data_IF_916169298731
#
_entry.id   IF_916169298731
#
_cell.length_a   1.000
_cell.length_b   1.000
_cell.length_c   1.000
_cell.angle_alpha   90.00
_cell.angle_beta   90.00
_cell.angle_gamma   90.00
#
_symmetry.space_group_name_H-M   'P 1'
#
loop_
_entity.id
_entity.type
_entity.pdbx_description
1 polymer ?
#
# COMPACT_ATOMS: atom_id res chain seq x y z
N UNK A 1 14.66 6.37 1.41
CA UNK A 1 13.75 5.48 1.38
C UNK A 1 13.83 4.41 2.70
N UNK A 2 12.36 3.74 2.65
CA UNK A 2 12.38 2.55 3.96
C UNK A 2 12.93 1.32 2.89
N UNK A 3 14.28 0.66 3.24
CA UNK A 3 14.43 -0.64 2.80
C UNK A 3 13.78 -2.04 2.58
N UNK A 4 13.25 -2.73 1.88
CA UNK A 4 12.50 -4.05 2.30
C UNK A 4 13.49 -5.05 1.73
N UNK A 5 13.18 -5.73 2.52
CA UNK A 5 13.75 -7.17 2.71
C UNK A 5 13.38 -8.96 1.92
N UNK A 6 13.33 -9.50 0.86
CA UNK A 6 13.21 -11.07 0.97
C UNK A 6 13.75 -11.89 0.68
N UNK A 7 14.31 -12.70 2.07
CA UNK A 7 15.25 -13.95 2.13
C UNK A 7 16.17 -13.22 2.02
N UNK A 8 16.54 -12.17 2.50
CA UNK A 8 18.07 -11.31 2.40
C UNK A 8 18.16 -10.27 1.35
N UNK A 9 17.37 -10.42 0.09
CA UNK A 9 17.47 -9.66 -1.13
C UNK A 9 16.98 -8.67 -1.19
N UNK A 10 17.54 -7.13 -1.09
CA UNK A 10 16.81 -5.92 -1.13
C UNK A 10 16.12 -5.86 -2.44
N UNK A 11 14.93 -5.94 -2.11
CA UNK A 11 13.42 -5.68 -3.48
C UNK A 11 12.89 -4.51 -3.57
N UNK A 12 13.38 -3.05 -2.30
CA UNK A 12 12.91 -1.94 -2.49
C UNK A 12 12.35 -1.37 -3.57
N UNK A 13 13.10 -1.53 -4.75
CA UNK A 13 12.84 -0.76 -6.13
C UNK A 13 12.11 -1.79 -6.71
N UNK A 14 11.79 -3.05 -6.66
CA UNK A 14 10.70 -3.89 -7.38
C UNK A 14 9.16 -3.83 -7.01
N UNK A 15 9.50 -3.87 -5.37
CA UNK A 15 7.93 -3.74 -4.97
C UNK A 15 7.22 -2.10 -5.54
N UNK A 16 8.00 -1.13 -6.07
CA UNK A 16 7.64 0.41 -6.77
C UNK A 16 6.68 0.17 -7.89
N UNK A 17 7.46 -1.06 -8.20
CA UNK A 17 6.93 -1.70 -9.66
C UNK A 17 5.16 -1.62 -9.77
N UNK A 18 4.63 -0.75 -11.24
CA UNK A 18 3.25 -0.79 -11.74
C UNK A 18 2.82 -2.04 -10.93
N UNK A 19 3.42 -3.53 -11.93
CA UNK A 19 3.35 -4.77 -12.29
C UNK A 19 3.41 -5.26 -11.50
N UNK A 20 3.87 -5.14 -10.22
CA UNK A 20 3.94 -5.46 -8.42
C UNK A 20 2.69 -4.83 -7.77
N UNK A 21 2.37 -3.88 -7.83
CA UNK A 21 0.98 -3.07 -7.16
C UNK A 21 0.05 -3.51 -7.91
N UNK A 22 -0.20 -4.06 -8.96
CA UNK A 22 -1.48 -4.80 -9.87
C UNK A 22 -1.43 -6.24 -9.37
N UNK A 23 -0.33 -6.67 -8.73
CA UNK A 23 -0.36 -8.62 -8.18
C UNK A 23 -0.48 -8.59 -7.02
N UNK A 24 -0.11 -7.79 -6.35
CA UNK A 24 -0.48 -7.23 -4.66
C UNK A 24 -2.28 -7.14 -4.52
N UNK A 25 -2.45 -6.25 -5.44
CA UNK A 25 -3.94 -5.51 -5.39
C UNK A 25 -4.85 -7.28 -5.32
N UNK A 26 -4.42 -8.17 -6.51
CA UNK A 26 -4.85 -9.28 -6.72
C UNK A 26 -4.53 -10.34 -5.37
N UNK A 27 -3.76 -10.36 -5.07
CA UNK A 27 -3.41 -11.41 -4.08
C UNK A 27 -3.92 -10.59 -2.49
N UNK A 28 -4.01 -9.30 -2.62
CA UNK A 28 -4.53 -8.85 -1.22
C UNK A 28 -6.12 -9.55 -1.26
N UNK A 29 -7.15 -9.40 -2.26
CA UNK A 29 -8.63 -10.01 -2.31
C UNK A 29 -8.49 -10.89 -2.02
N UNK A 30 -7.34 -12.07 -1.63
CA UNK A 30 -7.86 -13.61 -1.38
C UNK A 30 -7.70 -13.68 0.19
N UNK A 31 -8.83 -13.86 0.78
CA UNK A 31 -8.80 -13.87 2.30
C UNK A 31 -7.90 -15.13 2.90
N UNK A 32 -7.82 -16.25 2.26
CA UNK A 32 -6.95 -17.00 2.90
C UNK A 32 -5.41 -16.59 3.15
N UNK A 33 -4.65 -15.56 2.25
CA UNK A 33 -3.92 -14.52 2.48
C UNK A 33 -4.13 -14.02 3.26
N UNK A 34 -5.05 -12.91 3.40
CA UNK A 34 -4.82 -12.02 4.53
C UNK A 34 -5.02 -12.82 5.90
N UNK A 35 -5.73 -14.01 5.92
CA UNK A 35 -5.86 -14.36 7.36
C UNK A 35 -4.40 -14.93 7.97
N UNK A 36 -3.23 -15.53 6.93
CA UNK A 36 -2.42 -16.13 7.27
C UNK A 36 -1.22 -14.76 7.03
N UNK A 37 -1.89 -13.56 6.57
CA UNK A 37 -0.75 -12.33 6.99
C UNK A 37 -0.74 -11.92 8.32
N UNK A 38 -1.90 -11.74 9.00
CA UNK A 38 -2.45 -10.75 10.12
C UNK A 38 -1.75 -11.10 11.50
N UNK A 39 -1.38 -12.68 11.57
CA UNK A 39 -0.24 -12.70 13.10
C UNK A 39 1.11 -12.20 12.38
N UNK A 40 1.87 -12.20 11.21
CA UNK A 40 2.77 -11.62 10.93
C UNK A 40 2.95 -9.53 11.54
N UNK A 41 1.46 -9.57 10.87
CA UNK A 41 1.57 -8.21 10.94
C UNK A 41 0.74 -7.56 12.87
N UNK A 42 0.54 -8.55 13.82
CA UNK A 42 0.22 -7.81 15.24
C UNK A 42 1.57 -8.14 15.51
N UNK A 43 2.82 -8.87 14.93
CA UNK A 43 4.11 -9.19 16.00
C UNK A 43 4.65 -7.82 15.96
N UNK A 44 4.33 -6.96 14.58
CA UNK A 44 5.06 -5.47 14.70
C UNK A 44 4.87 -5.26 16.01
N UNK A 45 3.33 -5.25 16.93
CA UNK A 45 3.27 -4.47 17.76
C UNK A 45 4.17 -4.60 19.26
N UNK A 46 5.22 -4.02 19.20
CA UNK A 46 5.99 -3.78 20.24
C UNK A 46 6.54 -2.31 20.79
N UNK A 47 7.09 -2.49 22.45
CA UNK A 47 7.37 -1.43 22.93
C UNK A 47 8.62 -0.60 21.97
N UNK A 48 8.25 0.54 22.39
CA UNK A 48 7.43 1.11 23.09
C UNK A 48 6.40 1.81 22.25
N UNK A 49 6.00 1.85 20.71
CA UNK A 49 4.85 1.62 20.69
C UNK A 49 5.29 1.15 18.53
N UNK A 50 3.91 1.03 17.64
CA UNK A 50 3.85 1.10 16.73
C UNK A 50 3.19 2.28 16.11
N UNK A 51 3.24 2.76 14.52
CA UNK A 51 2.60 2.90 13.44
C UNK A 51 2.27 2.51 12.50
N UNK A 52 1.51 2.04 12.55
CA UNK A 52 0.88 0.82 11.45
C UNK A 52 0.29 1.87 10.09
N UNK A 53 0.73 1.82 8.94
CA UNK A 53 -0.07 2.67 7.56
C UNK A 53 -0.33 1.07 6.86
N UNK A 54 -1.73 1.45 6.20
CA UNK A 54 -2.54 0.52 5.55
C UNK A 54 -4.13 0.98 5.35
N UNK A 55 -4.46 -0.26 4.80
CA UNK A 55 -6.51 0.14 4.51
C UNK A 55 -7.14 -0.20 5.54
N UNK A 56 -6.73 -1.28 6.40
CA UNK A 56 -7.87 -1.72 7.40
C UNK A 56 -7.20 -1.87 8.46
N UNK A 57 -5.80 -1.14 9.00
CA UNK A 57 -5.24 -0.96 10.05
C UNK A 57 -6.37 -0.89 11.22
N UNK A 58 -7.23 -0.23 11.08
CA UNK A 58 -8.00 0.45 12.10
C UNK A 58 -9.08 -0.20 12.54
N UNK A 59 -9.66 -0.76 11.45
CA UNK A 59 -10.99 -1.30 11.25
C UNK A 59 -10.47 -3.15 11.82
N UNK A 60 -9.74 -3.30 10.89
CA UNK A 60 -9.72 -5.25 10.96
C UNK A 60 -8.41 -5.65 11.64
N UNK A 61 -6.98 -4.92 11.18
CA UNK A 61 -5.55 -5.23 12.37
C UNK A 61 -5.50 -5.09 13.53
N UNK A 62 -5.66 -4.06 13.75
CA UNK A 62 -5.93 -3.52 15.16
C UNK A 62 -7.20 -2.40 15.61
N UNK A 63 -8.36 -3.01 15.96
CA UNK A 63 -9.39 -2.27 15.72
C UNK A 63 -9.31 -1.60 17.77
N UNK A 64 -8.56 -2.32 18.15
CA UNK A 64 -8.36 -1.73 19.75
C UNK A 64 -7.11 -0.42 19.75
N UNK A 65 -6.87 -0.51 19.03
CA UNK A 65 -5.87 1.07 18.57
C UNK A 65 -6.05 1.95 19.26
N UNK A 66 -5.98 2.96 19.89
CA UNK A 66 -5.94 3.99 20.62
C UNK A 66 -6.00 5.21 20.49
N UNK A 67 -5.40 5.07 18.89
CA UNK A 67 -5.17 6.19 18.13
C UNK A 67 -5.36 5.80 16.81
N UNK A 68 -6.21 6.41 15.64
CA UNK A 68 -6.73 5.63 14.47
C UNK A 68 -7.08 7.17 13.40
N UNK A 69 -6.22 7.18 12.66
CA UNK A 69 -5.98 8.61 11.47
C UNK A 69 -6.90 7.55 9.79
N UNK A 70 -7.24 8.21 9.52
CA UNK A 70 -7.75 8.14 7.99
C UNK A 70 -7.10 9.33 7.43
N UNK A 71 -6.62 9.06 6.47
CA UNK A 71 -5.90 10.37 5.41
C UNK A 71 -6.29 10.21 4.12
N UNK A 72 -7.63 10.98 3.60
CA UNK A 72 -8.32 11.32 2.44
C UNK A 72 -7.69 11.58 1.59
N UNK A 73 -7.87 12.50 0.10
CA UNK A 73 -7.64 13.76 -0.97
C UNK A 73 -8.40 13.24 -1.61
N UNK A 74 -8.28 14.59 -2.74
CA UNK A 74 -9.35 14.35 -3.61
C UNK A 74 -8.76 13.21 -4.85
N UNK A 75 -9.66 12.60 -5.56
CA UNK A 75 -9.09 12.02 -6.39
C UNK A 75 -7.63 12.80 -7.88
N UNK A 76 -7.67 14.03 -7.62
CA UNK A 76 -7.01 14.45 -8.57
C UNK A 76 -5.72 14.84 -7.83
N UNK A 77 -5.50 15.13 -6.38
CA UNK A 77 -4.87 14.93 -5.48
C UNK A 77 -3.72 13.80 -5.70
N UNK A 78 -4.71 12.42 -5.51
CA UNK A 78 -4.25 11.24 -5.70
C UNK A 78 -3.78 11.04 -6.85
N UNK A 79 -3.40 11.30 -7.62
CA UNK A 79 -3.54 11.32 -9.32
C UNK A 79 -2.36 11.80 -9.45
N UNK A 80 -2.08 13.09 -9.15
CA UNK A 80 -0.76 13.96 -9.44
C UNK A 80 0.11 13.62 -8.54
N UNK A 81 -0.15 13.09 -7.39
CA UNK A 81 1.09 12.50 -6.02
C UNK A 81 1.76 10.86 -6.92
N UNK A 82 0.63 10.11 -7.61
CA UNK A 82 0.87 9.14 -8.01
C UNK A 82 1.87 9.48 -9.40
N UNK A 83 1.57 10.26 -9.93
CA UNK A 83 2.80 10.96 -11.44
C UNK A 83 3.54 11.24 -10.90
N UNK A 84 4.16 12.27 -10.07
CA UNK A 84 4.95 12.54 -9.40
C UNK A 84 5.76 11.33 -9.21
N UNK A 85 5.25 10.39 -8.21
CA UNK A 85 6.34 9.01 -8.03
C UNK A 85 6.41 8.18 -8.58
N UNK A 86 6.08 8.36 -10.16
CA UNK A 86 6.01 7.67 -11.17
C UNK A 86 7.30 8.32 -12.01
N UNK A 87 7.45 9.43 -12.31
CA UNK A 87 8.16 10.66 -12.60
C UNK A 87 9.33 10.30 -12.51
N UNK A 88 9.79 9.86 -11.74
CA UNK A 88 11.50 9.66 -10.81
C UNK A 88 11.99 8.20 -11.56
N UNK A 89 10.76 7.24 -12.05
CA UNK A 89 11.33 6.10 -12.16
C UNK A 89 10.77 6.11 -13.88
N UNK A 90 11.61 6.43 -15.08
CA UNK A 90 11.38 6.26 -16.77
C UNK A 90 10.44 5.49 -17.06
N UNK A 91 9.51 6.42 -17.04
CA UNK A 91 7.87 5.43 -17.13
C UNK A 91 7.23 6.28 -18.08
N UNK A 92 6.58 6.44 -19.50
CA UNK A 92 6.09 7.84 -19.78
C UNK A 92 4.53 7.02 -19.58
N UNK A 93 4.34 7.43 -17.94
CA UNK A 93 2.85 7.25 -17.65
C UNK A 93 1.69 8.38 -17.91
N UNK A 94 1.20 8.39 -18.64
CA UNK A 94 0.27 10.19 -18.93
C UNK A 94 -0.46 9.82 -17.03
N UNK A 95 -0.84 11.18 -17.18
CA UNK A 95 -1.77 11.62 -15.82
C UNK A 95 -3.48 10.78 -16.27
N UNK A 96 -3.78 10.87 -17.30
CA UNK A 96 -4.68 10.44 -17.59
C UNK A 96 -4.84 8.80 -17.08
N UNK A 97 -4.10 8.07 -17.56
CA UNK A 97 -3.88 6.25 -17.47
C UNK A 97 -3.72 6.35 -15.73
N UNK A 98 -3.34 7.07 -15.45
CA UNK A 98 -3.02 6.80 -13.63
C UNK A 98 -4.42 7.18 -12.93
N UNK A 99 -5.12 8.20 -13.57
CA UNK A 99 -6.78 8.67 -13.34
C UNK A 99 -7.34 7.92 -13.44
N UNK A 100 -7.56 7.29 -14.03
CA UNK A 100 -8.89 5.77 -14.68
C UNK A 100 -8.16 4.82 -13.76
N UNK A 101 -6.76 4.57 -13.21
CA UNK A 101 -6.74 3.38 -12.89
C UNK A 101 -6.79 3.33 -11.38
N UNK A 102 -6.74 4.90 -10.41
CA UNK A 102 -7.36 4.97 -9.51
C UNK A 102 -9.16 5.09 -9.44
N UNK A 103 -9.50 5.71 -10.29
CA UNK A 103 -10.74 5.30 -10.05
C UNK A 103 -11.37 3.67 -10.27
N UNK A 104 -11.02 2.81 -11.04
CA UNK A 104 -10.90 1.30 -11.30
C UNK A 104 -10.89 0.79 -9.82
N UNK A 105 -9.41 1.54 -8.93
CA UNK A 105 -9.14 0.96 -7.62
C UNK A 105 -9.96 1.28 -6.97
N UNK A 106 -10.55 2.14 -6.44
CA UNK A 106 -11.49 2.42 -5.79
C UNK A 106 -13.12 2.25 -5.41
N UNK A 107 -13.16 1.83 -7.03
CA UNK A 107 -15.07 1.09 -7.36
C UNK A 107 -14.71 -0.41 -6.53
N UNK A 108 -13.23 -0.99 -6.01
CA UNK A 108 -13.22 -2.20 -5.80
C UNK A 108 -13.54 -2.69 -4.87
#
# INVERSE_FOLDING_TARGET
>A
PVRTFLDSEDVSGELRTGEISEGASVVASMKPVRDGLLDLQHSFRQPPGLVADGRDMGTVVFPDAPCKIFLTATPEERARRRHEQLRGQESDVTLDRIREELHQRDER
#
